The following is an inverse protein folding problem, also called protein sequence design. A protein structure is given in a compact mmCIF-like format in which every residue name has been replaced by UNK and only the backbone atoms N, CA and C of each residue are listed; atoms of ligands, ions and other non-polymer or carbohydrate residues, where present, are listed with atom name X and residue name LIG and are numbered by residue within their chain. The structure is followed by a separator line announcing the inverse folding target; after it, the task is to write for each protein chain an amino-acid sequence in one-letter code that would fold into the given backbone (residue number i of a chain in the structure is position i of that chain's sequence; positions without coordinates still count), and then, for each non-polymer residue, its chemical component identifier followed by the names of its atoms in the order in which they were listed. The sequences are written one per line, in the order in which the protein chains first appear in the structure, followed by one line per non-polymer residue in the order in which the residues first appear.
data_IF_726091295722
#
_entry.id   IF_726091295722
#
_cell.length_a   1.000
_cell.length_b   1.000
_cell.length_c   1.000
_cell.angle_alpha   90.00
_cell.angle_beta   90.00
_cell.angle_gamma   90.00
#
_symmetry.space_group_name_H-M   'P 1'
#
loop_
_entity.id
_entity.type
_entity.pdbx_description
1 polymer ?
#
# COMPACT_ATOMS: atom_id res chain seq x y z
N UNK A 1 1.44 -3.17 7.53
CA UNK A 1 1.93 -1.27 6.66
C UNK A 1 0.55 -0.73 7.24
N UNK A 2 0.45 0.49 7.10
CA UNK A 2 -0.38 1.39 7.73
C UNK A 2 -0.84 2.16 5.88
N UNK A 3 -1.79 2.35 5.50
CA UNK A 3 -2.07 3.09 4.99
C UNK A 3 -3.47 4.46 5.26
N UNK A 4 -3.29 5.26 4.29
CA UNK A 4 -3.90 6.51 4.45
C UNK A 4 -4.97 6.97 3.34
N UNK A 5 -5.82 7.24 3.64
CA UNK A 5 -7.05 7.83 2.23
C UNK A 5 -6.22 9.41 1.79
N UNK A 6 -5.39 10.20 2.41
CA UNK A 6 -4.78 11.47 2.08
C UNK A 6 -2.77 11.76 2.14
N UNK A 7 -2.45 12.24 1.97
CA UNK A 7 -1.01 12.83 1.86
C UNK A 7 -0.76 13.27 3.51
N UNK A 8 0.53 12.81 3.90
CA UNK A 8 1.10 13.41 4.98
C UNK A 8 0.35 12.33 6.32
N UNK A 9 -0.02 11.24 5.89
CA UNK A 9 -1.09 10.59 7.09
C UNK A 9 -2.35 11.14 7.40
N UNK A 10 -3.10 11.59 6.78
CA UNK A 10 -4.44 12.09 6.71
C UNK A 10 -5.58 11.54 6.06
N UNK A 11 -6.34 11.15 6.85
CA UNK A 11 -7.73 10.47 6.61
C UNK A 11 -7.80 9.39 7.04
N UNK A 12 -8.48 8.76 6.34
CA UNK A 12 -8.98 7.20 7.03
C UNK A 12 -7.55 6.41 7.01
N UNK A 13 -7.52 5.49 8.11
CA UNK A 13 -6.82 5.20 8.27
C UNK A 13 -6.99 3.51 8.19
N UNK A 14 -6.11 2.68 7.56
CA UNK A 14 -6.18 1.13 7.99
C UNK A 14 -5.17 0.66 8.14
N UNK A 15 -4.52 -0.22 8.93
CA UNK A 15 -3.27 -1.36 9.23
C UNK A 15 -3.89 -2.80 8.79
N UNK A 16 -2.47 -2.98 8.05
CA UNK A 16 -2.51 -4.44 7.29
C UNK A 16 -1.52 -5.11 8.04
N UNK A 17 -1.74 -6.17 8.21
CA UNK A 17 -0.77 -7.39 8.45
C UNK A 17 -0.13 -8.21 7.71
N UNK A 18 -1.25 -8.84 6.47
CA UNK A 18 -1.01 -9.65 5.66
C UNK A 18 -1.33 -9.46 4.16
N UNK A 19 -1.01 -10.11 3.48
CA UNK A 19 -1.95 -9.85 1.80
C UNK A 19 -3.27 -9.44 2.00
N UNK A 20 -3.37 -8.33 0.47
CA UNK A 20 -4.23 -8.00 0.76
C UNK A 20 -4.97 -7.74 -0.93
N UNK A 21 -5.60 -8.76 -1.21
CA UNK A 21 -6.13 -8.92 -2.73
C UNK A 21 -7.07 -8.18 -3.16
N UNK A 22 -8.00 -7.81 -2.91
CA UNK A 22 -8.43 -6.24 -2.98
C UNK A 22 -8.77 -5.44 -1.52
N UNK A 23 -8.17 -4.36 -1.88
CA UNK A 23 -8.44 -2.97 -1.05
C UNK A 23 -9.42 -2.39 -0.89
N UNK A 24 -10.69 -2.43 -2.41
CA UNK A 24 -11.66 -1.60 -1.95
C UNK A 24 -13.00 -2.60 -1.15
N UNK A 25 -12.53 -3.66 -1.56
CA UNK A 25 -13.88 -5.10 -0.96
C UNK A 25 -13.24 -5.11 0.48
N UNK A 26 -12.02 -4.93 1.31
CA UNK A 26 -11.63 -5.38 2.17
C UNK A 26 -11.99 -3.67 3.04
N UNK A 27 -11.63 -2.93 2.76
CA UNK A 27 -11.28 -1.69 3.82
C UNK A 27 -12.41 -0.76 2.93
N UNK A 28 -12.98 -0.69 1.65
CA UNK A 28 -13.80 0.27 1.26
C UNK A 28 -13.35 1.27 0.92
N UNK A 29 -12.14 1.27 0.93
CA UNK A 29 -11.23 2.52 0.51
C UNK A 29 -10.32 2.03 -0.95
N UNK A 30 -10.84 3.00 -1.75
CA UNK A 30 -10.30 3.55 -3.23
C UNK A 30 -9.34 3.90 -3.64
N UNK A 31 -8.84 4.88 -2.48
CA UNK A 31 -7.51 5.51 -3.32
C UNK A 31 -6.42 5.61 -1.65
N UNK A 32 -5.32 4.90 -2.03
CA UNK A 32 -4.28 5.48 -1.37
C UNK A 32 -3.54 6.41 -1.07
N UNK A 33 -2.98 7.39 -0.31
CA UNK A 33 -2.25 8.50 -1.06
C UNK A 33 -0.34 8.67 -0.13
N UNK A 34 -0.68 7.79 1.31
CA UNK A 34 0.57 8.22 1.85
C UNK A 34 0.35 6.62 2.45
N UNK A 35 1.71 5.86 3.30
CA UNK A 35 1.43 4.99 3.78
C UNK A 35 2.65 4.77 5.02
N UNK A 36 2.55 4.47 6.25
CA UNK A 36 3.88 4.14 6.99
C UNK A 36 4.44 2.24 6.71
N UNK A 37 5.17 1.82 6.44
CA UNK A 37 5.57 0.05 6.46
C UNK A 37 6.66 0.18 7.90
N UNK A 38 5.90 0.18 9.09
CA UNK A 38 6.15 -0.14 10.33
C UNK A 38 7.20 -1.14 10.79
N UNK A 39 7.23 -2.51 9.76
CA UNK A 39 8.28 -3.74 9.69
C UNK A 39 7.81 -4.19 8.68
N UNK A 40 9.14 -4.99 7.68
CA UNK A 40 8.80 -5.98 6.28
C UNK A 40 8.94 -4.75 5.31
N UNK A 41 8.97 -5.80 4.61
CA UNK A 41 9.07 -5.14 2.86
C UNK A 41 7.41 -5.59 2.04
N UNK A 42 7.15 -4.52 1.26
CA UNK A 42 5.76 -4.51 0.90
C UNK A 42 6.23 -4.17 -0.70
N UNK A 43 5.25 -4.49 -1.50
CA UNK A 43 5.22 -4.78 -2.69
C UNK A 43 3.18 -4.01 -2.89
N UNK A 44 2.63 -2.91 -3.58
CA UNK A 44 1.58 -2.36 -3.42
C UNK A 44 1.53 -2.28 -5.19
N UNK A 45 0.32 -2.34 -5.60
CA UNK A 45 -0.39 -3.24 -6.86
C UNK A 45 -1.44 -1.90 -6.96
N UNK A 46 -1.14 -1.71 -8.93
CA UNK A 46 -2.16 -0.87 -9.17
C UNK A 46 -3.71 -1.39 -9.20
N UNK A 47 -3.75 -3.05 -9.74
CA UNK A 47 -4.94 -3.17 -10.11
C UNK A 47 -4.85 -4.78 -8.89
N UNK A 48 -6.31 -5.09 -8.55
CA UNK A 48 -6.43 -5.93 -7.37
C UNK A 48 -5.98 -7.41 -7.99
N UNK A 49 -5.86 -8.79 -7.19
CA UNK A 49 -5.01 -9.09 -7.37
C UNK A 49 -3.96 -9.74 -7.50
N UNK A 50 -3.35 -8.77 -6.99
CA UNK A 50 -1.71 -8.53 -7.45
C UNK A 50 -1.23 -8.06 -8.79
N UNK A 51 -2.24 -7.81 -9.79
CA UNK A 51 -1.68 -7.37 -10.85
C UNK A 51 -1.26 -5.87 -11.29
N UNK A 52 -0.94 -5.38 -12.55
CA UNK A 52 -0.43 -4.16 -13.17
C UNK A 52 0.62 -3.73 -12.67
N UNK A 53 1.30 -2.09 -12.62
CA UNK A 53 2.37 -1.68 -12.23
C UNK A 53 2.15 -2.19 -10.55
N UNK A 54 3.54 -2.36 -10.30
CA UNK A 54 3.60 -3.01 -8.95
C UNK A 54 5.03 -1.31 -8.23
N UNK A 55 4.65 -0.95 -6.95
CA UNK A 55 5.67 -0.61 -6.43
C UNK A 55 6.22 -1.00 -5.16
N UNK A 56 7.25 -0.97 -4.92
CA UNK A 56 7.99 -1.56 -3.59
C UNK A 56 8.62 -0.80 -2.63
N UNK A 57 8.00 -1.57 -1.47
CA UNK A 57 8.06 -0.66 -0.28
C UNK A 57 8.74 -1.17 0.52
N UNK A 58 10.04 -0.16 1.66
CA UNK A 58 10.80 -0.90 2.41
C UNK A 58 10.32 0.04 3.86
N UNK A 59 10.14 -0.79 4.93
CA UNK A 59 10.28 0.46 5.63
C UNK A 59 10.46 1.71 6.11
N UNK A 60 9.53 2.55 6.72
CA UNK A 60 9.80 3.78 6.47
C UNK A 60 8.23 4.58 6.39
N UNK A 61 8.50 5.85 5.96
CA UNK A 61 7.10 6.80 6.07
C UNK A 61 7.30 7.86 4.98
N UNK A 62 6.10 7.39 4.11
CA UNK A 62 5.57 7.43 2.55
C UNK A 62 4.62 8.72 2.71
N UNK A 63 4.90 9.94 3.17
CA UNK A 63 4.15 11.11 3.24
C UNK A 63 3.51 11.20 1.63
N UNK A 64 3.49 10.73 0.54
CA UNK A 64 3.11 11.34 -1.05
C UNK A 64 3.36 9.91 -1.87
N UNK A 65 2.58 9.70 -2.31
CA UNK A 65 2.86 8.68 -3.77
C UNK A 65 3.46 9.50 -4.73
N UNK A 66 3.00 10.59 -5.04
CA UNK A 66 2.37 11.16 -6.30
C UNK A 66 4.30 12.17 -6.26
N UNK A 67 5.02 12.14 -4.70
CA UNK A 67 6.56 12.28 -5.40
C UNK A 67 7.11 11.64 -5.47
N UNK A 68 6.77 10.20 -5.16
CA UNK A 68 7.62 8.94 -5.92
C UNK A 68 6.81 8.37 -7.81
N UNK A 69 6.39 9.68 -8.14
CA UNK A 69 6.01 9.37 -9.66
C UNK A 69 4.80 8.61 -9.70
N UNK A 70 4.26 8.34 -8.78
CA UNK A 70 2.88 7.36 -8.89
C UNK A 70 1.38 8.15 -8.82
N UNK A 71 1.86 9.40 -9.49
CA UNK A 71 0.56 10.66 -8.80
C UNK A 71 -0.54 9.84 -9.93
N UNK A 72 -1.78 9.77 -9.15
CA UNK A 72 -2.87 9.35 -9.79
C UNK A 72 -2.87 7.71 -9.92
N UNK A 73 -2.06 7.03 -9.34
CA UNK A 73 -2.19 5.60 -9.40
C UNK A 73 -3.15 5.04 -8.18
N UNK A 74 -3.95 4.68 -8.23
CA UNK A 74 -4.88 3.81 -7.37
C UNK A 74 -4.08 2.48 -7.09
N UNK A 75 -4.01 2.14 -5.49
CA UNK A 75 -4.05 1.13 -5.07
C UNK A 75 -4.39 0.18 -4.92
N UNK A 76 -4.81 -1.11 -5.35
CA UNK A 76 -5.55 -2.01 -5.81
C UNK A 76 -5.30 -3.45 -4.73
N UNK A 77 -4.31 -3.63 -4.91
CA UNK A 77 -3.68 -5.06 -3.91
C UNK A 77 -2.21 -4.65 -3.22
N UNK A 78 -2.04 -5.45 -1.81
CA UNK A 78 -0.88 -5.26 -1.53
C UNK A 78 -0.89 -6.64 -0.76
N UNK A 79 0.63 -7.36 -1.13
CA UNK A 79 1.62 -8.60 -0.45
C UNK A 79 2.46 -8.11 0.45
N UNK A 80 2.93 -8.58 1.13
CA UNK A 80 3.66 -8.55 2.32
C UNK A 80 4.85 -9.49 1.42
N UNK A 81 6.27 -9.29 1.50
CA UNK A 81 7.15 -9.94 1.45
C UNK A 81 7.46 -10.90 2.66
N UNK A 82 7.10 -11.79 2.96
CA UNK A 82 7.15 -12.82 3.85
C UNK A 82 9.27 -13.18 3.18
N UNK A 83 9.77 -13.39 3.60
CA UNK A 83 11.26 -14.46 3.70
C UNK A 83 10.95 -15.55 3.69
N UNK A 84 11.04 -16.19 2.69
CA UNK A 84 10.81 -17.68 2.44
C UNK A 84 12.10 -18.18 3.03
N UNK A 85 12.55 -17.86 4.15
CA UNK A 85 13.61 -18.72 5.38
C UNK A 85 12.78 -19.77 5.58
N UNK A 86 12.87 -21.21 4.80
CA UNK A 86 13.33 -22.67 4.93
C UNK A 86 13.08 -22.80 3.72
#
# INVERSE_FOLDING_TARGET
MRIYERENFGGQMHEMMDDCDNVMDRYRMSNCMSCHVMDGHWLMYEQAQFRGRMMYMRPGEYRSFREMGMSGTRFMSMRRIMDSGY
#
